data_IF_156902456860
#
_entry.id   IF_156902456860
#
_cell.length_a   1.000
_cell.length_b   1.000
_cell.length_c   1.000
_cell.angle_alpha   90.00
_cell.angle_beta   90.00
_cell.angle_gamma   90.00
#
_symmetry.space_group_name_H-M   'P 1'
#
loop_
_entity.id
_entity.type
_entity.pdbx_description
1 polymer ?
#
# COMPACT_ATOMS: atom_id res chain seq x y z
N UNK A 1 -18.69 -5.59 15.99
CA UNK A 1 -18.10 -5.78 14.82
C UNK A 1 -16.79 -4.59 14.06
N UNK A 2 -17.56 -3.12 14.62
CA UNK A 2 -16.25 -2.38 14.33
C UNK A 2 -15.15 -2.18 14.00
N UNK A 3 -14.69 -2.31 15.34
CA UNK A 3 -13.48 -2.39 15.75
C UNK A 3 -12.19 -3.21 14.99
N UNK A 4 -12.73 -4.67 14.68
CA UNK A 4 -11.95 -5.46 14.23
C UNK A 4 -12.15 -4.81 12.83
N UNK A 5 -12.97 -4.01 12.24
CA UNK A 5 -12.71 -3.59 10.64
C UNK A 5 -11.82 -2.25 10.63
N UNK A 6 -11.74 -1.76 11.62
CA UNK A 6 -10.87 -0.72 11.97
C UNK A 6 -9.22 -1.35 11.99
N UNK A 7 -9.05 -2.33 13.43
CA UNK A 7 -7.70 -2.88 12.95
C UNK A 7 -7.42 -2.99 11.44
N UNK A 8 -8.22 -3.90 10.86
CA UNK A 8 -8.02 -4.69 10.06
C UNK A 8 -7.34 -3.84 8.64
N UNK A 9 -7.92 -2.45 9.01
CA UNK A 9 -7.64 -1.24 7.73
C UNK A 9 -6.31 -0.53 8.30
N UNK A 10 -5.97 -0.82 9.68
CA UNK A 10 -4.40 0.30 9.52
C UNK A 10 -3.00 -0.61 9.23
N UNK A 11 -3.31 -2.22 9.12
CA UNK A 11 -2.65 -2.79 8.62
C UNK A 11 -2.77 -3.29 7.64
N UNK A 12 -1.57 -3.36 6.39
CA UNK A 12 -1.59 -3.51 5.00
C UNK A 12 -0.19 -4.52 4.66
N UNK A 13 -0.82 -5.62 3.91
CA UNK A 13 0.29 -6.73 3.70
C UNK A 13 0.92 -5.87 2.04
N UNK A 14 2.00 -5.71 2.55
CA UNK A 14 2.71 -5.13 1.17
C UNK A 14 2.36 -5.99 -0.13
N UNK A 15 2.43 -5.45 -1.35
CA UNK A 15 2.73 -5.81 -2.38
C UNK A 15 3.87 -6.07 -3.48
N UNK A 16 5.09 -7.57 -3.25
CA UNK A 16 5.63 -7.52 -3.11
C UNK A 16 5.82 -7.76 -4.80
N UNK A 17 4.92 -7.14 -5.61
CA UNK A 17 5.56 -7.36 -6.95
C UNK A 17 5.66 -6.01 -7.43
N UNK A 18 5.14 -5.06 -6.85
CA UNK A 18 5.56 -3.77 -7.04
C UNK A 18 6.75 -3.17 -6.34
N UNK A 19 7.67 -2.68 -7.28
CA UNK A 19 8.71 -2.46 -7.08
C UNK A 19 8.88 -1.54 -5.87
N UNK A 20 8.25 -0.29 -5.57
CA UNK A 20 7.90 0.86 -4.97
C UNK A 20 7.91 -0.04 -2.91
N UNK A 21 7.09 -1.22 -3.33
CA UNK A 21 6.91 -1.81 -1.60
C UNK A 21 8.10 -2.37 -1.84
N UNK A 22 9.07 -3.09 -2.20
CA UNK A 22 10.32 -4.10 -2.05
C UNK A 22 11.28 -2.35 -1.14
N UNK A 23 11.21 -1.62 -2.56
CA UNK A 23 12.36 -0.26 -1.83
C UNK A 23 11.86 0.04 -0.71
N UNK A 24 10.58 0.30 -0.13
CA UNK A 24 10.38 1.09 0.91
C UNK A 24 10.59 -0.36 2.05
N UNK A 25 10.59 -1.23 2.07
CA UNK A 25 11.08 -2.43 2.74
C UNK A 25 12.51 -2.30 2.89
N UNK A 26 13.37 -2.39 1.80
CA UNK A 26 14.66 -2.37 2.12
C UNK A 26 15.03 -1.27 2.60
N UNK A 27 14.60 0.02 2.11
CA UNK A 27 14.95 1.57 2.91
C UNK A 27 14.48 1.08 4.25
N UNK A 28 13.05 0.56 5.10
CA UNK A 28 12.91 0.66 6.54
C UNK A 28 13.85 -0.39 7.20
N UNK A 29 14.01 -1.55 6.67
CA UNK A 29 14.85 -2.40 7.25
C UNK A 29 16.40 -1.85 7.25
N UNK A 30 16.86 -1.10 6.09
CA UNK A 30 18.44 -0.36 6.69
C UNK A 30 18.07 0.41 7.41
N UNK A 31 17.12 1.15 7.59
CA UNK A 31 17.37 2.06 8.70
C UNK A 31 17.02 1.16 10.30
N UNK A 32 15.98 0.71 10.39
CA UNK A 32 16.24 -0.53 11.60
C UNK A 32 17.38 -0.96 12.08
N UNK A 33 18.16 -1.82 10.99
CA UNK A 33 19.50 -1.81 11.27
C UNK A 33 21.14 -1.01 11.91
N UNK A 34 20.53 0.39 10.90
CA UNK A 34 21.17 1.48 11.69
C UNK A 34 20.85 1.59 12.44
N UNK A 35 19.49 2.18 13.14
CA UNK A 35 19.16 2.82 14.16
C UNK A 35 18.88 1.90 15.59
N UNK A 36 18.61 0.72 15.30
CA UNK A 36 18.36 -0.17 16.58
C UNK A 36 20.01 -0.42 17.86
N UNK A 37 20.71 -0.79 16.81
CA UNK A 37 21.68 -0.52 17.91
C UNK A 37 22.43 -0.10 18.61
N UNK A 38 21.71 1.75 17.94
CA UNK A 38 21.96 2.97 19.36
C UNK A 38 21.08 2.77 20.09
N UNK A 39 20.08 1.87 20.39
CA UNK A 39 19.27 2.19 22.18
C UNK A 39 19.61 0.70 22.34
N UNK A 40 20.34 -0.21 22.05
CA UNK A 40 20.61 -1.57 22.56
C UNK A 40 22.27 -1.53 23.23
N UNK A 41 22.91 -0.79 21.82
CA UNK A 41 24.25 -1.11 22.17
C UNK A 41 25.49 -0.19 22.84
N UNK A 42 26.02 -0.12 23.78
CA UNK A 42 27.43 0.35 24.00
C UNK A 42 27.94 1.09 23.09
N UNK A 43 28.08 2.56 22.43
CA UNK A 43 28.55 2.86 21.39
C UNK A 43 30.19 2.27 20.80
N UNK A 44 30.66 1.63 21.80
CA UNK A 44 32.13 0.69 21.55
C UNK A 44 31.70 -0.31 20.66
N UNK A 45 30.38 -0.85 21.31
CA UNK A 45 30.05 -2.24 20.07
C UNK A 45 29.27 -1.77 19.22
N UNK A 46 29.10 -1.10 19.30
CA UNK A 46 27.57 -0.73 17.65
C UNK A 46 28.29 -1.24 16.34
N UNK A 47 28.95 -0.81 15.67
CA UNK A 47 29.83 -1.87 14.72
C UNK A 47 29.56 -3.32 14.84
N UNK A 48 29.94 -3.68 15.91
CA UNK A 48 29.44 -4.80 16.15
C UNK A 48 28.22 -5.43 16.04
N UNK A 49 27.15 -4.84 16.57
CA UNK A 49 25.58 -5.19 16.69
C UNK A 49 25.31 -4.75 14.82
N UNK A 50 25.48 -3.50 14.46
CA UNK A 50 25.27 -3.42 13.77
C UNK A 50 25.51 -4.69 12.05
N UNK A 51 27.07 -5.19 12.18
CA UNK A 51 27.17 -6.06 11.56
C UNK A 51 26.61 -7.73 12.02
N UNK A 52 26.54 -7.75 13.14
CA UNK A 52 25.34 -8.96 13.72
C UNK A 52 23.98 -8.61 13.62
N UNK A 53 23.33 -7.74 13.00
CA UNK A 53 22.22 -7.10 12.80
C UNK A 53 21.74 -7.17 11.27
N UNK A 54 22.80 -6.74 10.67
CA UNK A 54 22.25 -6.91 9.23
C UNK A 54 23.07 -8.60 8.61
N UNK A 55 23.58 -9.57 9.04
CA UNK A 55 23.93 -10.69 8.62
C UNK A 55 22.61 -11.47 9.05
N UNK A 56 21.65 -11.07 9.85
CA UNK A 56 20.79 -12.39 9.83
C UNK A 56 19.65 -11.63 9.58
N UNK A 57 19.56 -10.35 9.07
CA UNK A 57 18.18 -9.44 8.72
C UNK A 57 18.29 -9.22 6.99
N UNK A 58 19.54 -9.98 6.68
CA UNK A 58 19.87 -9.91 5.22
C UNK A 58 19.16 -10.83 4.47
N UNK A 59 19.72 -12.27 4.85
CA UNK A 59 18.63 -13.22 4.57
C UNK A 59 17.61 -13.54 4.47
N UNK A 60 17.00 -12.99 5.82
CA UNK A 60 15.59 -12.94 6.45
C UNK A 60 14.76 -12.44 5.64
N UNK A 61 15.07 -10.62 5.36
CA UNK A 61 14.59 -10.05 4.21
C UNK A 61 14.49 -10.01 3.00
N UNK A 62 15.47 -11.04 2.09
CA UNK A 62 14.69 -11.52 0.50
C UNK A 62 14.66 -12.42 0.87
N UNK A 63 14.28 -13.55 1.79
CA UNK A 63 13.64 -14.83 1.51
C UNK A 63 11.63 -14.08 1.98
N UNK A 64 11.39 -13.41 2.85
CA UNK A 64 10.21 -12.92 3.28
C UNK A 64 9.88 -11.86 1.48
N UNK A 65 10.52 -11.37 1.03
CA UNK A 65 10.09 -10.38 -0.47
C UNK A 65 10.23 -12.03 -1.22
N UNK A 66 10.90 -12.89 -1.55
CA UNK A 66 10.68 -14.14 -2.61
C UNK A 66 9.38 -14.19 -1.90
N UNK A 67 8.84 -15.01 -1.10
CA UNK A 67 7.90 -15.58 -0.16
C UNK A 67 6.52 -14.50 -0.94
N UNK A 68 6.87 -13.18 -0.10
CA UNK A 68 5.63 -12.27 -0.44
C UNK A 68 5.04 -12.10 -1.99
N UNK A 69 6.30 -12.17 -2.91
CA UNK A 69 6.20 -12.25 -4.38
C UNK A 69 5.67 -13.52 -5.03
N UNK A 70 6.18 -14.87 -4.48
CA UNK A 70 5.23 -15.65 -5.04
C UNK A 70 3.73 -16.07 -4.81
N UNK A 71 3.26 -15.11 -3.35
CA UNK A 71 2.27 -15.77 -2.32
C UNK A 71 1.44 -14.61 -2.40
N UNK A 72 2.00 -13.51 -3.22
CA UNK A 72 1.17 -12.55 -2.83
C UNK A 72 -0.15 -12.16 -3.65
N UNK A 73 -0.20 -12.99 -4.80
CA UNK A 73 -2.05 -13.19 -5.36
C UNK A 73 -2.76 -14.21 -4.24
N UNK A 74 -2.40 -14.72 -3.84
CA UNK A 74 -3.09 -15.66 -2.90
C UNK A 74 -3.39 -15.02 -1.14
N UNK A 75 -2.24 -14.24 -1.17
CA UNK A 75 -2.88 -13.21 0.61
C UNK A 75 -3.54 -12.32 0.05
N UNK A 76 -3.28 -11.25 -1.17
CA UNK A 76 -4.33 -10.47 -1.86
C UNK A 76 -5.69 -10.60 -1.37
N UNK A 77 -6.11 -11.92 -2.39
CA UNK A 77 -7.40 -12.30 -2.44
C UNK A 77 -8.31 -12.37 -1.41
N UNK A 78 -6.87 -12.65 -0.12
CA UNK A 78 -8.00 -13.03 0.91
C UNK A 78 -8.25 -12.44 2.30
N UNK A 79 -9.05 -12.48 2.88
CA UNK A 79 -10.12 -11.65 4.35
C UNK A 79 -8.74 -11.54 5.16
N UNK A 80 -7.83 -12.70 5.74
CA UNK A 80 -7.07 -13.02 6.32
C UNK A 80 -5.94 -12.66 5.75
N UNK A 81 -5.70 -11.95 5.16
CA UNK A 81 -4.49 -11.93 4.22
C UNK A 81 -3.36 -11.02 5.23
N UNK A 82 -3.63 -10.22 6.43
CA UNK A 82 -2.97 -9.40 7.16
C UNK A 82 -2.43 -10.63 8.35
N UNK A 83 -3.45 -11.45 9.27
CA UNK A 83 -2.68 -12.23 10.04
C UNK A 83 -2.06 -13.23 9.66
N UNK A 84 -2.26 -13.53 8.52
CA UNK A 84 -1.69 -14.89 7.62
C UNK A 84 -0.35 -14.73 7.04
N UNK A 85 -0.04 -13.07 6.84
CA UNK A 85 1.23 -12.70 6.12
C UNK A 85 2.21 -12.39 7.76
N UNK A 86 1.36 -12.00 8.63
CA UNK A 86 2.11 -11.84 10.12
C UNK A 86 2.57 -12.97 10.40
N UNK A 87 1.85 -14.03 10.36
CA UNK A 87 2.05 -15.97 11.20
C UNK A 87 3.14 -16.09 10.51
N UNK A 88 2.72 -16.22 9.13
CA UNK A 88 3.86 -16.70 7.97
C UNK A 88 5.34 -15.97 8.37
N UNK A 89 5.47 -14.94 8.36
CA UNK A 89 6.53 -13.73 8.55
C UNK A 89 7.10 -13.97 9.53
N UNK A 90 6.37 -14.45 11.53
CA UNK A 90 7.16 -14.57 12.15
C UNK A 90 7.73 -16.19 12.55
N UNK A 91 6.93 -16.74 11.77
CA UNK A 91 7.15 -18.65 12.00
C UNK A 91 8.55 -18.91 10.86
N UNK A 92 8.51 -17.79 9.58
CA UNK A 92 9.46 -17.60 8.24
C UNK A 92 10.96 -17.27 9.18
N UNK A 93 10.90 -16.02 9.99
CA UNK A 93 11.63 -15.83 10.75
C UNK A 93 12.33 -16.32 11.64
N UNK A 94 11.65 -17.58 12.86
CA UNK A 94 11.71 -18.40 14.00
C UNK A 94 12.73 -19.37 13.26
N UNK A 95 12.11 -19.71 11.94
CA UNK A 95 13.20 -20.95 10.88
C UNK A 95 14.38 -20.83 10.95
N UNK A 96 14.48 -19.03 10.02
CA UNK A 96 15.68 -18.92 9.78
C UNK A 96 16.88 -18.33 11.06
N UNK A 97 15.96 -17.88 11.80
CA UNK A 97 17.01 -18.08 13.36
C UNK A 97 17.76 -19.30 13.67
N UNK A 98 16.75 -20.05 13.98
CA UNK A 98 17.41 -21.13 14.65
C UNK A 98 17.78 -22.71 13.22
N UNK A 99 18.09 -22.13 12.48
CA UNK A 99 18.87 -22.79 11.21
C UNK A 99 20.57 -22.05 11.17
N UNK A 100 20.55 -20.63 11.10
CA UNK A 100 22.02 -19.85 10.87
C UNK A 100 22.51 -19.40 12.49
N UNK A 101 21.56 -18.92 13.35
CA UNK A 101 22.45 -19.04 14.54
C UNK A 101 22.48 -20.03 15.78
N UNK A 102 21.33 -20.79 15.51
CA UNK A 102 21.28 -21.76 16.56
C UNK A 102 21.70 -21.32 18.24
N UNK A 103 21.91 -20.37 18.67
CA UNK A 103 21.63 -20.07 19.87
C UNK A 103 20.57 -19.12 20.50
N UNK A 104 19.95 -19.84 21.09
CA UNK A 104 19.03 -19.32 22.23
C UNK A 104 18.85 -17.95 23.09
N UNK A 105 20.41 -18.00 23.62
CA UNK A 105 20.81 -16.88 24.01
C UNK A 105 19.75 -15.48 23.66
N UNK A 106 20.53 -15.15 22.21
CA UNK A 106 19.87 -14.06 21.54
C UNK A 106 18.92 -14.17 20.78
N UNK A 107 18.23 -15.13 20.66
CA UNK A 107 16.66 -15.79 20.15
C UNK A 107 15.65 -14.46 20.54
N UNK A 108 15.13 -14.41 21.33
CA UNK A 108 14.24 -13.49 21.81
C UNK A 108 14.49 -11.89 21.55
N UNK A 109 15.53 -11.62 21.77
CA UNK A 109 15.84 -10.52 20.80
C UNK A 109 15.61 -10.25 20.27
N UNK A 110 16.06 -11.37 19.00
CA UNK A 110 16.02 -11.01 17.47
C UNK A 110 14.39 -10.94 17.18
N UNK A 111 13.87 -12.06 17.91
CA UNK A 111 12.17 -12.07 17.87
C UNK A 111 11.56 -10.88 18.01
N UNK A 112 11.79 -10.09 19.10
CA UNK A 112 10.73 -9.22 19.48
C UNK A 112 11.04 -7.96 18.57
N UNK A 113 12.86 -8.12 17.66
CA UNK A 113 13.03 -6.87 17.17
C UNK A 113 12.43 -6.77 15.51
N UNK A 114 12.25 -8.28 15.63
CA UNK A 114 11.43 -8.48 13.80
C UNK A 114 10.03 -8.21 14.23
N UNK A 115 9.32 -8.62 15.39
CA UNK A 115 8.36 -8.57 15.46
C UNK A 115 7.68 -6.85 15.17
N UNK A 116 8.23 -6.11 16.15
CA UNK A 116 8.36 -4.90 16.36
C UNK A 116 8.36 -4.18 14.73
N UNK A 117 9.06 -4.51 13.74
CA UNK A 117 9.73 -4.35 12.62
C UNK A 117 8.38 -4.26 11.88
N UNK A 118 8.13 -6.06 11.68
CA UNK A 118 7.11 -6.45 10.65
C UNK A 118 5.36 -5.71 11.18
N UNK A 119 5.39 -5.11 12.60
CA UNK A 119 4.36 -4.36 12.69
C UNK A 119 4.09 -3.20 12.13
N UNK A 120 5.22 -2.39 12.91
CA UNK A 120 5.74 -1.44 12.28
C UNK A 120 5.97 -0.76 10.88
N UNK A 121 6.06 -1.92 10.41
CA UNK A 121 6.08 -1.90 8.48
C UNK A 121 4.95 -2.08 7.99
N UNK A 122 4.00 -3.15 8.96
CA UNK A 122 2.93 -3.13 8.04
C UNK A 122 1.34 -2.31 8.24
N UNK A 123 1.75 -1.78 9.56
CA UNK A 123 1.39 -0.14 9.72
C UNK A 123 1.55 0.74 9.05
N UNK A 124 2.69 1.17 8.47
CA UNK A 124 3.51 2.46 7.56
C UNK A 124 2.66 2.44 6.13
N UNK A 125 2.54 0.96 5.77
CA UNK A 125 1.83 0.29 4.41
C UNK A 125 0.52 0.69 4.75
N UNK A 126 -0.16 0.44 5.78
CA UNK A 126 -1.86 0.73 5.99
C UNK A 126 -1.89 2.01 5.81
N UNK A 127 -1.25 2.56 6.58
CA UNK A 127 -0.94 4.21 6.76
C UNK A 127 -1.36 4.89 5.32
N UNK A 128 -0.03 4.68 4.66
CA UNK A 128 0.13 4.85 3.06
C UNK A 128 -0.93 4.92 2.05
N UNK A 129 -1.58 3.71 2.24
CA UNK A 129 -2.76 3.50 1.47
C UNK A 129 -3.97 4.30 1.77
N UNK A 130 -4.26 4.67 2.58
CA UNK A 130 -5.62 5.22 3.42
C UNK A 130 -5.02 7.07 2.77
N UNK A 131 -3.70 7.22 2.89
CA UNK A 131 -3.57 8.88 2.72
C UNK A 131 -3.65 9.10 1.21
N UNK A 132 -2.90 8.33 0.33
CA UNK A 132 -2.53 8.23 -1.45
C UNK A 132 -3.78 7.50 -1.89
N UNK A 133 -4.61 7.12 -1.52
CA UNK A 133 -5.96 6.38 -2.27
C UNK A 133 -6.38 7.31 -2.51
N UNK A 134 -7.23 8.34 -1.54
CA UNK A 134 -8.07 9.48 -1.33
C UNK A 134 -7.58 10.21 -2.37
N UNK A 135 -6.31 11.06 -1.93
CA UNK A 135 -5.66 11.58 -2.98
C UNK A 135 -5.45 11.67 -4.18
N UNK A 136 -5.17 10.22 -4.55
CA UNK A 136 -4.88 9.92 -6.41
C UNK A 136 -6.45 9.97 -6.59
N UNK A 137 -7.86 9.74 -6.07
CA UNK A 137 -9.65 9.25 -6.73
C UNK A 137 -9.38 10.61 -6.92
N UNK A 138 -9.10 11.29 -5.70
CA UNK A 138 -9.66 13.51 -6.12
C UNK A 138 -9.16 13.94 -7.38
N UNK A 139 -7.22 13.56 -7.35
CA UNK A 139 -6.63 13.99 -8.82
C UNK A 139 -7.29 13.97 -9.88
N UNK A 140 -7.82 12.21 -10.00
CA UNK A 140 -8.21 11.51 -10.92
C UNK A 140 -9.35 12.63 -11.33
N UNK A 141 -10.66 12.73 -9.96
CA UNK A 141 -11.35 13.05 -10.89
C UNK A 141 -11.42 14.56 -10.83
N UNK A 142 -10.58 15.51 -10.24
CA UNK A 142 -10.20 16.68 -10.93
C UNK A 142 -9.80 16.79 -12.40
N UNK A 143 -8.98 16.13 -12.89
CA UNK A 143 -8.68 15.79 -13.91
C UNK A 143 -9.58 15.58 -15.13
N UNK A 144 -10.44 14.51 -14.89
CA UNK A 144 -11.84 14.63 -15.55
C UNK A 144 -12.36 15.26 -15.64
N UNK A 145 -12.72 16.30 -14.41
CA UNK A 145 -13.60 16.78 -13.96
C UNK A 145 -13.35 18.68 -15.12
N UNK A 146 -11.83 18.43 -15.12
CA UNK A 146 -11.17 19.91 -15.83
C UNK A 146 -10.60 19.50 -17.92
N UNK A 147 -11.52 18.46 -18.22
CA UNK A 147 -11.14 18.12 -19.00
C UNK A 147 -13.00 18.71 -19.79
N UNK A 148 -13.81 18.83 -19.31
CA UNK A 148 -14.85 19.55 -19.72
C UNK A 148 -14.99 20.63 -19.07
N UNK A 149 -14.74 21.30 -20.24
CA UNK A 149 -15.16 23.01 -19.85
C UNK A 149 -16.64 23.21 -19.50
N UNK A 150 -16.97 23.51 -17.87
CA UNK A 150 -17.71 23.97 -17.53
C UNK A 150 -18.67 24.75 -18.19
N UNK A 151 -18.46 25.57 -18.39
CA UNK A 151 -18.70 26.38 -19.28
C UNK A 151 -19.93 25.96 -20.34
N UNK A 152 -19.24 25.17 -21.47
CA UNK A 152 -19.73 24.42 -22.30
C UNK A 152 -20.94 23.43 -21.66
N UNK A 153 -20.74 23.00 -20.89
CA UNK A 153 -21.94 21.93 -19.95
C UNK A 153 -23.03 23.07 -19.94
N UNK A 154 -22.73 23.99 -18.93
CA UNK A 154 -24.22 24.78 -18.59
C UNK A 154 -24.49 25.18 -19.68
N UNK A 155 -23.98 26.08 -21.02
CA UNK A 155 -24.28 26.35 -21.87
C UNK A 155 -25.07 25.23 -22.71
N UNK A 156 -24.87 24.27 -23.31
CA UNK A 156 -26.03 23.34 -23.95
C UNK A 156 -26.84 22.90 -22.96
N UNK A 157 -27.01 22.57 -21.61
CA UNK A 157 -28.29 22.34 -20.68
C UNK A 157 -28.90 23.68 -20.73
N UNK A 158 -28.49 24.79 -20.74
CA UNK A 158 -28.98 25.87 -21.35
C UNK A 158 -29.91 26.65 -22.22
N UNK A 159 -29.11 26.01 -23.62
CA UNK A 159 -30.09 25.76 -24.59
C UNK A 159 -31.24 24.38 -24.97
N UNK A 160 -30.72 23.42 -24.47
CA UNK A 160 -31.92 22.58 -24.26
C UNK A 160 -32.99 22.80 -23.44
N UNK A 161 -32.55 23.40 -22.19
CA UNK A 161 -34.24 23.50 -21.78
C UNK A 161 -34.70 24.68 -22.00
N UNK A 162 -34.32 25.75 -23.08
CA UNK A 162 -34.54 26.91 -23.85
C UNK A 162 -35.53 26.26 -25.35
N UNK A 163 -35.01 25.21 -25.40
CA UNK A 163 -35.79 24.24 -26.57
C UNK A 163 -36.87 23.59 -25.89
N UNK A 164 -37.08 22.84 -25.17
CA UNK A 164 -38.13 21.94 -24.27
C UNK A 164 -40.00 22.46 -24.90
N UNK A 165 -39.50 23.07 -24.68
CA UNK A 165 -41.19 24.13 -24.76
C UNK A 165 -41.67 24.49 -26.18
N UNK A 166 -40.20 24.40 -27.31
CA UNK A 166 -40.66 25.11 -28.44
C UNK A 166 -40.50 24.44 -29.27
N UNK A 167 -39.19 23.37 -29.29
CA UNK A 167 -38.95 22.48 -30.34
C UNK A 167 -38.45 20.88 -29.28
N UNK A 168 -39.28 20.16 -29.01
CA UNK A 168 -39.07 18.82 -28.13
C UNK A 168 -37.98 18.11 -28.73
N UNK A 169 -38.37 17.68 -30.11
CA UNK A 169 -37.26 16.82 -30.75
C UNK A 169 -35.83 17.49 -30.98
N UNK A 170 -35.98 18.48 -30.99
CA UNK A 170 -34.15 19.34 -30.79
C UNK A 170 -33.79 18.99 -30.00
N UNK A 171 -34.59 19.65 -28.59
CA UNK A 171 -33.73 19.45 -27.23
C UNK A 171 -33.30 18.13 -27.13
N UNK A 172 -34.17 17.03 -27.55
CA UNK A 172 -33.83 15.92 -27.06
C UNK A 172 -32.48 15.39 -27.90
N UNK A 173 -32.59 16.08 -29.28
CA UNK A 173 -31.01 15.23 -30.02
C UNK A 173 -30.09 16.17 -29.44
N UNK A 174 -29.87 17.50 -28.97
CA UNK A 174 -29.18 17.73 -28.48
C UNK A 174 -28.23 17.34 -27.08
N UNK A 175 -29.42 16.86 -26.00
CA UNK A 175 -29.22 16.43 -24.89
C UNK A 175 -28.54 14.76 -25.26
N UNK A 176 -29.03 13.87 -26.40
CA UNK A 176 -28.72 12.66 -26.96
C UNK A 176 -26.99 13.13 -27.77
N UNK A 177 -26.22 14.17 -28.57
CA UNK A 177 -25.30 14.24 -28.61
C UNK A 177 -24.19 15.01 -27.52
N UNK A 178 -24.84 15.63 -26.59
CA UNK A 178 -24.61 16.10 -25.19
C UNK A 178 -23.80 14.26 -24.10
N UNK A 179 -24.66 13.76 -24.46
CA UNK A 179 -24.05 12.17 -23.78
C UNK A 179 -23.27 11.31 -24.29
N UNK A 180 -23.75 11.52 -25.48
CA UNK A 180 -22.33 10.68 -26.60
C UNK A 180 -21.46 11.62 -26.35
N UNK A 181 -20.99 12.56 -26.45
CA UNK A 181 -20.04 13.66 -26.27
C UNK A 181 -18.96 13.35 -24.50
N UNK A 182 -19.94 13.04 -23.55
CA UNK A 182 -19.51 12.45 -22.86
C UNK A 182 -18.78 11.29 -22.19
N UNK A 183 -19.61 10.10 -22.70
CA UNK A 183 -19.31 8.75 -23.07
C UNK A 183 -17.69 8.83 -23.85
N UNK A 184 -17.80 9.28 -25.09
CA UNK A 184 -17.18 9.52 -25.63
C UNK A 184 -15.63 9.95 -25.07
N UNK A 185 -15.84 10.98 -24.45
CA UNK A 185 -14.67 11.32 -23.63
C UNK A 185 -14.09 10.48 -21.93
N UNK A 186 -15.18 9.43 -21.51
CA UNK A 186 -15.04 9.10 -20.43
C UNK A 186 -14.17 7.77 -21.36
N UNK A 187 -14.62 7.32 -22.33
CA UNK A 187 -13.72 5.77 -23.08
C UNK A 187 -12.30 6.35 -23.49
N UNK A 188 -12.14 7.29 -23.49
CA UNK A 188 -10.28 7.58 -24.24
C UNK A 188 -9.55 8.20 -22.82
N UNK A 189 -9.56 7.60 -21.54
CA UNK A 189 -9.61 8.21 -20.80
C UNK A 189 -9.29 7.30 -19.49
#
# INVERSE_FOLDING_TARGET
MPIIRQIRSLFAVPDMRNFGSIQRLMLFAFACVLFFPLLVAPFADYVKVVYMTAAWAGPTLLLLVAVGYLCGNLLAASRFAVPVSYVAGVGFFVLVDYMLLGEWLYFWQHFWQFNCFLLMFMYSEGVRRRTLTPALSEARLTALTARIRPHFLFNSLNAAISLIRLRPYDAETLLENLANLFRAQLKDG
#
